data_IF_062264465059
#
_entry.id   IF_062264465059
#
_cell.length_a   1.000
_cell.length_b   1.000
_cell.length_c   1.000
_cell.angle_alpha   90.00
_cell.angle_beta   90.00
_cell.angle_gamma   90.00
#
_symmetry.space_group_name_H-M   'P 1'
#
loop_
_entity.id
_entity.type
_entity.pdbx_description
1 polymer ?
#
# COMPACT_ATOMS: atom_id res chain seq x y z
N UNK A 1 16.74 -6.96 3.77
CA UNK A 1 15.88 -6.22 4.44
C UNK A 1 14.82 -6.88 5.85
N UNK A 2 15.08 -6.72 6.85
CA UNK A 2 14.12 -7.83 7.57
C UNK A 2 12.67 -7.06 8.09
N UNK A 3 11.51 -8.17 8.45
CA UNK A 3 10.92 -7.86 8.87
C UNK A 3 10.75 -6.23 9.84
N UNK A 4 11.38 -6.44 10.80
CA UNK A 4 11.56 -5.56 11.63
C UNK A 4 11.90 -3.90 11.40
N UNK A 5 12.56 -4.30 9.89
CA UNK A 5 12.83 -3.10 9.52
C UNK A 5 11.64 -2.30 8.57
N UNK A 6 10.93 -3.39 8.22
CA UNK A 6 9.37 -3.30 7.71
C UNK A 6 8.51 -2.18 8.42
N UNK A 7 8.22 -3.13 9.80
CA UNK A 7 7.25 -2.69 10.92
C UNK A 7 7.83 -0.99 11.42
N UNK A 8 9.40 -1.06 11.47
CA UNK A 8 9.68 0.62 12.05
C UNK A 8 9.30 1.49 11.22
N UNK A 9 9.17 1.32 9.50
CA UNK A 9 8.88 2.27 8.63
C UNK A 9 7.54 2.53 8.85
N UNK A 10 6.62 1.49 9.59
CA UNK A 10 5.27 1.58 9.22
C UNK A 10 4.65 2.61 10.36
N UNK A 11 5.70 2.34 11.37
CA UNK A 11 5.32 2.84 12.88
C UNK A 11 6.06 4.23 13.08
N UNK A 12 6.85 5.04 12.22
CA UNK A 12 7.38 5.85 12.20
C UNK A 12 6.88 7.05 10.83
N UNK A 13 5.63 6.19 10.45
CA UNK A 13 5.05 7.12 9.12
C UNK A 13 3.68 7.52 9.77
N UNK A 14 3.66 8.56 9.57
CA UNK A 14 1.74 9.36 9.49
C UNK A 14 1.48 10.09 8.35
N UNK A 15 -0.18 9.78 8.72
CA UNK A 15 -0.90 9.71 7.08
C UNK A 15 -1.66 8.36 6.64
N UNK A 16 -1.53 8.12 5.55
CA UNK A 16 -1.69 7.28 4.76
C UNK A 16 -0.38 6.45 4.10
N UNK A 17 0.18 5.43 3.99
CA UNK A 17 0.79 4.68 3.87
C UNK A 17 0.64 3.56 2.81
N UNK A 18 1.31 3.22 2.30
CA UNK A 18 0.91 2.46 0.71
C UNK A 18 2.33 1.95 0.68
N UNK A 19 2.36 0.30 1.29
CA UNK A 19 3.23 -0.79 1.08
C UNK A 19 3.02 -1.51 -0.35
N UNK A 20 3.82 -1.51 -1.09
CA UNK A 20 4.01 -2.21 -2.04
C UNK A 20 4.70 -3.25 -2.00
N UNK A 21 4.43 -4.72 -2.32
CA UNK A 21 5.04 -5.77 -2.32
C UNK A 21 5.29 -6.15 -3.64
N UNK A 22 6.94 -6.47 -3.95
CA UNK A 22 7.04 -6.63 -5.85
C UNK A 22 7.62 -8.04 -5.29
N UNK A 23 7.97 -8.89 -6.65
CA UNK A 23 8.77 -10.05 -6.78
C UNK A 23 9.67 -9.61 -7.90
N UNK A 24 10.54 -10.27 -7.82
CA UNK A 24 11.55 -10.09 -8.85
C UNK A 24 11.19 -11.10 -10.59
N UNK A 25 11.36 -10.17 -11.01
CA UNK A 25 10.58 -10.79 -12.86
C UNK A 25 9.07 -10.71 -12.67
N UNK A 26 8.54 -9.73 -12.42
CA UNK A 26 7.29 -9.09 -12.15
C UNK A 26 6.27 -8.21 -13.17
N UNK A 27 6.22 -8.16 -14.43
CA UNK A 27 5.74 -7.28 -15.58
C UNK A 27 5.03 -6.10 -14.84
N UNK A 28 3.64 -7.16 -14.21
CA UNK A 28 2.57 -6.25 -13.81
C UNK A 28 3.11 -5.74 -11.97
N UNK A 29 3.80 -5.57 -11.75
CA UNK A 29 4.78 -4.59 -10.31
C UNK A 29 5.40 -3.58 -11.35
N UNK A 30 5.93 -3.47 -12.44
CA UNK A 30 6.07 -2.52 -12.61
C UNK A 30 5.46 -1.97 -13.22
N UNK A 31 4.45 -2.05 -13.88
CA UNK A 31 3.28 -1.37 -14.31
C UNK A 31 2.67 -0.83 -12.95
N UNK A 32 2.74 -1.08 -12.32
CA UNK A 32 1.87 -1.22 -11.07
C UNK A 32 2.57 0.13 -10.16
N UNK A 33 3.99 0.08 -10.40
CA UNK A 33 4.87 1.15 -9.76
C UNK A 33 4.78 2.14 -10.43
N UNK A 34 4.34 2.41 -11.95
CA UNK A 34 3.96 3.86 -12.52
C UNK A 34 3.39 4.09 -12.22
N UNK A 35 1.96 3.70 -11.90
CA UNK A 35 0.46 3.92 -11.77
C UNK A 35 0.71 4.73 -10.44
N UNK A 36 1.58 3.93 -9.06
CA UNK A 36 1.80 4.73 -7.54
C UNK A 36 2.41 6.17 -7.97
N UNK A 37 3.28 6.20 -8.58
CA UNK A 37 4.23 7.38 -8.94
C UNK A 37 3.16 7.90 -9.32
N UNK A 38 2.15 7.98 -10.62
CA UNK A 38 1.61 9.30 -10.81
C UNK A 38 0.74 9.59 -9.81
N UNK A 39 -0.07 8.81 -9.13
CA UNK A 39 -0.96 9.05 -7.98
C UNK A 39 0.07 9.69 -6.55
N UNK A 40 0.80 8.90 -6.35
CA UNK A 40 2.03 9.71 -5.43
C UNK A 40 2.30 11.40 -5.51
N UNK A 41 2.45 11.20 -6.57
CA UNK A 41 2.99 13.02 -6.86
C UNK A 41 1.45 13.94 -6.36
N UNK A 42 -0.11 13.34 -6.78
CA UNK A 42 -1.04 13.70 -6.33
C UNK A 42 -1.57 14.03 -4.99
N UNK A 43 -1.00 13.20 -3.95
CA UNK A 43 -1.22 12.87 -2.77
C UNK A 43 -0.02 13.13 -1.85
N UNK A 44 0.93 13.92 -2.38
CA UNK A 44 2.07 13.81 -1.43
C UNK A 44 2.13 14.52 0.13
N UNK A 45 0.89 15.33 -0.05
CA UNK A 45 0.69 16.00 1.57
C UNK A 45 0.43 14.94 2.63
N UNK A 46 -0.16 13.94 2.52
CA UNK A 46 -0.94 12.77 3.07
C UNK A 46 -0.48 11.30 2.50
N UNK A 47 0.22 10.92 1.57
CA UNK A 47 0.63 10.01 1.43
C UNK A 47 1.87 10.15 0.60
N UNK A 48 2.63 8.40 2.00
CA UNK A 48 3.80 7.97 1.47
C UNK A 48 3.59 6.50 1.14
N UNK A 49 4.31 6.37 -0.09
CA UNK A 49 4.83 5.04 0.00
C UNK A 49 6.36 4.36 -0.01
N UNK A 50 6.18 2.90 0.04
CA UNK A 50 7.33 2.20 -0.21
C UNK A 50 6.92 1.13 -0.44
N UNK A 51 8.13 1.05 -0.96
CA UNK A 51 8.57 -0.31 -1.83
C UNK A 51 9.57 -1.89 -1.27
N UNK A 52 9.21 -2.59 -1.15
CA UNK A 52 9.77 -4.28 -0.80
C UNK A 52 9.44 -5.32 -1.99
N UNK A 53 10.98 -5.82 -2.57
CA UNK A 53 10.67 -7.22 -3.04
C UNK A 53 10.70 -7.86 -2.28
N UNK A 54 9.67 -8.48 -2.48
CA UNK A 54 9.08 -9.82 -1.41
C UNK A 54 10.89 -10.92 -1.20
N UNK A 55 11.43 -10.99 -2.04
CA UNK A 55 12.51 -12.12 -2.15
C UNK A 55 13.45 -11.36 -1.41
N UNK A 56 13.75 -10.09 -0.75
CA UNK A 56 14.96 -9.16 -0.01
C UNK A 56 14.36 -9.77 1.18
N UNK A 57 12.59 -9.37 1.61
CA UNK A 57 12.66 -9.94 3.20
C UNK A 57 13.32 -10.81 3.54
N UNK A 58 14.16 -10.41 4.85
CA UNK A 58 13.93 -12.11 5.41
C UNK A 58 13.06 -12.19 6.77
N UNK A 59 12.66 -13.07 6.82
CA UNK A 59 11.43 -14.11 7.22
C UNK A 59 10.50 -14.16 7.24
N UNK A 60 10.56 -13.57 5.50
CA UNK A 60 8.91 -13.60 5.28
C UNK A 60 8.53 -14.79 4.32
N UNK A 61 7.86 -15.52 4.72
CA UNK A 61 7.10 -16.83 3.98
C UNK A 61 6.57 -16.86 2.73
N UNK A 62 7.06 -16.98 1.54
CA UNK A 62 6.82 -16.87 0.28
C UNK A 62 5.68 -17.71 0.26
N UNK A 63 4.29 -17.67 0.16
CA UNK A 63 3.67 -18.95 0.05
C UNK A 63 3.12 -18.65 -1.62
N UNK A 64 3.51 -20.44 -1.97
CA UNK A 64 3.06 -20.98 -3.59
C UNK A 64 1.58 -20.07 -4.00
N UNK A 65 1.56 -20.06 -4.89
CA UNK A 65 0.38 -19.07 -5.43
C UNK A 65 0.02 -18.20 -5.28
N UNK A 66 0.82 -17.11 -4.51
CA UNK A 66 0.10 -15.90 -4.29
C UNK A 66 0.49 -14.89 -5.45
N UNK A 67 -0.15 -13.67 -5.50
CA UNK A 67 -0.51 -13.17 -6.55
C UNK A 67 0.47 -12.11 -6.18
N UNK A 68 0.95 -11.25 -7.30
CA UNK A 68 2.31 -10.26 -6.83
C UNK A 68 1.36 -8.93 -7.94
N UNK A 69 1.63 -7.68 -7.86
CA UNK A 69 1.89 -7.44 -6.83
C UNK A 69 0.99 -7.17 -5.89
N UNK A 70 1.34 -7.11 -4.00
CA UNK A 70 0.49 -7.08 -3.45
C UNK A 70 0.21 -5.67 -2.77
N UNK A 71 -0.73 -4.76 -2.10
CA UNK A 71 -0.73 -3.45 -1.81
C UNK A 71 -1.12 -3.44 -0.33
N UNK A 72 -0.81 -2.99 0.80
CA UNK A 72 -1.24 -2.55 1.86
C UNK A 72 -1.14 -1.25 2.35
N UNK A 73 -2.75 -0.77 2.99
CA UNK A 73 -2.39 0.60 3.02
C UNK A 73 -2.42 0.53 5.19
N UNK A 74 -2.19 1.70 5.59
CA UNK A 74 -2.49 2.18 6.88
C UNK A 74 -2.28 3.42 7.08
N UNK A 75 -3.31 3.63 7.65
CA UNK A 75 -3.66 5.06 8.33
C UNK A 75 -3.35 4.99 9.65
N UNK A 76 -2.56 6.51 10.15
CA UNK A 76 -2.06 6.17 11.29
C UNK A 76 -1.47 5.30 11.90
N UNK A 77 -0.37 4.61 11.72
CA UNK A 77 0.02 3.43 11.78
C UNK A 77 -1.06 2.33 11.67
N UNK A 78 -2.94 2.33 11.66
CA UNK A 78 -3.63 1.28 11.46
C UNK A 78 -3.49 1.02 10.89
N UNK A 79 -3.53 -0.72 10.62
CA UNK A 79 -3.42 -1.44 9.27
C UNK A 79 -5.05 -1.40 8.63
N UNK A 80 -5.54 -1.13 7.22
CA UNK A 80 -6.36 -1.03 6.76
C UNK A 80 -6.92 -2.90 6.94
N UNK A 81 -8.33 -3.30 7.03
CA UNK A 81 -8.72 -4.48 6.96
C UNK A 81 -8.50 -5.47 5.88
N UNK A 82 -7.95 -5.06 4.87
CA UNK A 82 -7.82 -5.48 3.19
C UNK A 82 -6.21 -5.37 2.70
N UNK A 83 -6.11 -6.56 2.10
CA UNK A 83 -4.95 -6.82 1.20
C UNK A 83 -5.39 -6.44 -0.18
N UNK A 84 -4.73 -5.89 -0.91
CA UNK A 84 -4.90 -6.02 -2.66
C UNK A 84 -3.95 -6.42 -3.10
N UNK A 85 -4.57 -7.56 -4.05
CA UNK A 85 -3.64 -8.60 -4.52
C UNK A 85 -3.86 -7.97 -6.03
N UNK A 86 -2.72 -8.23 -7.19
CA UNK A 86 -2.75 -7.93 -8.35
C UNK A 86 -2.71 -5.90 -8.58
N UNK A 87 -2.63 -5.90 -10.17
CA UNK A 87 -2.40 -3.99 -10.26
C UNK A 87 -4.10 -3.70 -9.98
N UNK A 88 -3.97 -2.72 -9.94
CA UNK A 88 -5.33 -1.53 -9.68
C UNK A 88 -5.13 -0.43 -10.59
N UNK A 89 -6.09 -0.59 -11.57
CA UNK A 89 -6.11 0.65 -12.33
C UNK A 89 -6.04 2.17 -11.44
N UNK A 90 -5.54 2.90 -12.18
CA UNK A 90 -5.16 4.27 -11.17
C UNK A 90 -6.46 5.24 -10.61
N UNK A 91 -7.37 5.18 -11.61
CA UNK A 91 -8.42 5.61 -10.96
C UNK A 91 -9.43 4.79 -9.98
N UNK A 92 -9.49 3.93 -10.11
CA UNK A 92 -10.09 2.89 -8.56
C UNK A 92 -8.81 3.48 -7.54
N UNK A 93 -7.39 3.23 -7.71
CA UNK A 93 -6.60 3.42 -6.85
C UNK A 93 -6.76 4.84 -5.84
N UNK A 94 -6.69 5.56 -7.16
CA UNK A 94 -7.01 7.05 -6.27
C UNK A 94 -8.36 7.80 -5.75
N UNK A 95 -9.26 6.85 -6.05
CA UNK A 95 -10.72 7.16 -5.51
C UNK A 95 -10.32 6.28 -4.17
N UNK A 96 -9.69 5.33 -3.95
CA UNK A 96 -10.07 4.77 -2.78
C UNK A 96 -8.45 5.31 -1.57
N UNK A 97 -7.88 6.50 -2.16
CA UNK A 97 -7.20 7.05 -1.89
C UNK A 97 -7.80 8.17 -0.56
N UNK A 98 -8.67 8.93 -1.90
CA UNK A 98 -9.60 9.67 -1.51
C UNK A 98 -10.92 9.26 -0.54
N UNK A 99 -10.87 7.87 -0.03
CA UNK A 99 -12.14 7.64 0.85
C UNK A 99 -10.95 7.58 2.09
N UNK A 100 -9.43 6.95 1.86
CA UNK A 100 -8.81 6.87 2.86
C UNK A 100 -8.53 8.29 3.51
N UNK A 101 -8.05 9.28 2.69
CA UNK A 101 -7.75 11.04 3.13
C UNK A 101 -9.44 11.20 4.21
N UNK A 102 -10.63 10.62 3.96
CA UNK A 102 -11.33 11.10 4.76
C UNK A 102 -11.65 10.33 5.99
N UNK A 103 -11.20 9.26 5.84
CA UNK A 103 -10.94 8.94 7.49
C UNK A 103 -9.27 9.35 8.01
N UNK A 104 -8.80 9.96 7.27
CA UNK A 104 -7.32 10.70 7.85
C UNK A 104 -8.16 11.73 8.59
N UNK A 105 -8.96 12.48 7.93
CA UNK A 105 -9.86 13.92 8.59
C UNK A 105 -10.53 13.65 9.65
N UNK A 106 -10.35 12.20 9.86
CA UNK A 106 -11.78 11.98 10.96
C UNK A 106 -12.87 11.72 10.85
N UNK A 107 -13.45 11.29 9.85
CA UNK A 107 -14.51 10.44 9.37
C UNK A 107 -14.78 9.19 9.62
N UNK A 108 -15.68 8.72 10.31
CA UNK A 108 -15.98 7.44 10.48
C UNK A 108 -15.92 6.56 9.32
N UNK A 109 -15.01 5.46 9.38
CA UNK A 109 -14.47 4.62 8.52
C UNK A 109 -16.38 3.41 8.16
N UNK A 110 -16.90 3.41 8.99
CA UNK A 110 -17.85 2.40 8.85
C UNK A 110 -18.45 3.66 7.67
N UNK A 111 -18.63 4.63 7.87
CA UNK A 111 -19.74 5.00 6.67
C UNK A 111 -18.79 5.40 5.27
N UNK A 112 -17.74 5.67 5.66
CA UNK A 112 -16.98 5.70 4.29
C UNK A 112 -16.42 4.54 3.13
N UNK A 113 -16.60 3.69 4.21
CA UNK A 113 -16.19 2.26 3.29
C UNK A 113 -18.08 1.54 3.33
N UNK A 114 -18.88 1.88 4.21
CA UNK A 114 -20.10 1.18 3.79
C UNK A 114 -21.13 1.87 2.82
N UNK A 115 -20.67 2.72 1.79
CA UNK A 115 -20.94 2.26 0.80
C UNK A 115 -20.30 2.28 -0.70
#
# INVERSE_FOLDING_TARGET
>A
VSISKVKEKIENNKGILLILLSKVNCPVCSNFKNIINDIKSEHSEYLSTIEFDADDIEGLEIVPHTIYPMSYFYINKEPLPFIRAGLVYGELLNSEILKFKKVLDGEDPNMVFSG
#
